data_IF_935837179934
#
_entry.id   IF_935837179934
#
_cell.length_a   1.000
_cell.length_b   1.000
_cell.length_c   1.000
_cell.angle_alpha   90.00
_cell.angle_beta   90.00
_cell.angle_gamma   90.00
#
_symmetry.space_group_name_H-M   'P 1'
#
loop_
_entity.id
_entity.type
_entity.pdbx_description
1 polymer ?
#
# COMPACT_ATOMS: atom_id res chain seq x y z
N UNK A 1 -49.02 -49.80 -29.09
CA UNK A 1 -49.68 -50.88 -30.03
C UNK A 1 -48.61 -51.73 -30.05
N UNK A 2 -49.45 -53.26 -29.51
CA UNK A 2 -49.47 -54.91 -29.75
C UNK A 2 -48.27 -55.04 -29.24
N UNK A 3 -48.69 -56.50 -28.03
CA UNK A 3 -47.59 -56.92 -28.05
C UNK A 3 -47.70 -58.49 -29.03
N UNK A 4 -46.79 -59.25 -29.47
CA UNK A 4 -46.99 -61.13 -28.92
C UNK A 4 -46.65 -61.66 -30.30
N UNK A 5 -46.36 -62.88 -30.04
CA UNK A 5 -45.91 -64.51 -30.78
C UNK A 5 -44.51 -64.32 -31.08
N UNK A 6 -43.76 -65.17 -31.12
CA UNK A 6 -43.30 -66.61 -30.88
C UNK A 6 -43.21 -67.12 -31.85
N UNK A 7 -41.75 -68.33 -32.07
CA UNK A 7 -41.49 -69.28 -32.38
C UNK A 7 -39.88 -70.20 -31.94
N UNK A 8 -40.02 -70.77 -31.10
CA UNK A 8 -38.74 -71.94 -30.83
C UNK A 8 -38.20 -72.40 -31.98
N UNK A 9 -37.00 -72.27 -32.37
CA UNK A 9 -36.39 -73.73 -33.14
C UNK A 9 -35.81 -74.76 -32.20
N UNK A 10 -35.70 -75.40 -31.67
CA UNK A 10 -35.05 -76.17 -30.75
C UNK A 10 -34.43 -76.90 -31.98
N UNK A 11 -33.10 -76.65 -32.29
CA UNK A 11 -32.57 -78.11 -33.36
C UNK A 11 -31.15 -78.09 -32.08
N UNK A 12 -31.13 -79.40 -31.64
CA UNK A 12 -30.00 -80.21 -31.07
C UNK A 12 -28.90 -80.34 -31.50
N UNK A 13 -27.93 -80.09 -31.41
CA UNK A 13 -26.52 -80.34 -31.98
C UNK A 13 -25.35 -80.10 -30.93
N UNK A 14 -25.06 -81.30 -30.10
CA UNK A 14 -23.53 -81.52 -29.97
C UNK A 14 -23.42 -80.02 -28.74
N UNK A 15 -23.68 -80.43 -27.42
CA UNK A 15 -22.88 -80.09 -26.12
C UNK A 15 -21.75 -80.65 -26.54
N UNK A 16 -20.51 -80.15 -26.76
CA UNK A 16 -19.21 -80.63 -26.68
C UNK A 16 -19.44 -79.89 -25.12
N UNK A 17 -18.63 -81.19 -24.31
CA UNK A 17 -18.26 -80.77 -23.33
C UNK A 17 -17.03 -79.70 -23.23
N UNK A 18 -17.11 -78.97 -22.84
CA UNK A 18 -16.02 -77.82 -22.88
C UNK A 18 -14.84 -78.70 -22.21
N UNK A 19 -14.02 -79.27 -22.56
CA UNK A 19 -12.69 -79.72 -21.63
C UNK A 19 -12.46 -78.60 -20.70
N UNK A 20 -12.83 -78.88 -19.34
CA UNK A 20 -12.11 -77.39 -18.27
C UNK A 20 -10.32 -77.81 -18.74
N UNK A 21 -9.55 -76.56 -19.85
CA UNK A 21 -8.47 -76.96 -19.51
C UNK A 21 -7.68 -76.22 -18.13
N UNK A 22 -6.81 -77.96 -18.02
CA UNK A 22 -6.28 -77.74 -16.70
C UNK A 22 -5.19 -76.57 -16.99
N UNK A 23 -5.25 -75.09 -16.81
CA UNK A 23 -4.26 -74.28 -16.87
C UNK A 23 -3.80 -74.27 -15.81
N UNK A 24 -2.32 -74.57 -15.70
CA UNK A 24 -1.45 -74.10 -14.43
C UNK A 24 -1.37 -72.92 -13.71
N UNK A 25 -1.78 -72.79 -12.59
CA UNK A 25 -1.86 -71.65 -12.04
C UNK A 25 -0.39 -70.84 -11.99
N UNK A 26 -0.68 -69.37 -12.21
CA UNK A 26 0.42 -68.92 -12.64
C UNK A 26 1.39 -69.06 -11.50
N UNK A 27 2.66 -69.13 -11.42
CA UNK A 27 3.70 -69.47 -10.29
C UNK A 27 4.01 -67.88 -9.24
N UNK A 28 4.07 -68.21 -8.10
CA UNK A 28 4.14 -67.32 -6.97
C UNK A 28 5.12 -66.00 -7.18
N UNK A 29 5.14 -64.95 -7.12
CA UNK A 29 5.96 -63.87 -7.98
C UNK A 29 7.55 -64.17 -7.24
N UNK A 30 7.45 -64.39 -5.92
CA UNK A 30 9.10 -65.18 -5.45
C UNK A 30 9.96 -65.98 -6.26
N UNK A 31 9.16 -67.11 -6.97
CA UNK A 31 10.09 -67.94 -7.52
C UNK A 31 10.87 -67.19 -8.43
N UNK A 32 11.68 -67.36 -8.83
CA UNK A 32 12.88 -66.57 -9.60
C UNK A 32 12.70 -67.45 -11.11
N UNK A 33 12.97 -66.48 -12.05
CA UNK A 33 12.82 -67.57 -13.66
C UNK A 33 13.47 -68.82 -14.08
N UNK A 34 14.62 -68.88 -13.49
CA UNK A 34 15.26 -69.85 -13.86
C UNK A 34 15.18 -71.04 -13.08
N UNK A 35 14.12 -70.86 -12.37
CA UNK A 35 12.88 -72.66 -11.65
C UNK A 35 12.07 -72.63 -11.76
N UNK A 36 11.42 -72.05 -12.72
CA UNK A 36 10.45 -72.12 -13.72
C UNK A 36 10.31 -73.74 -14.50
N UNK A 37 9.78 -74.41 -14.57
CA UNK A 37 9.24 -75.58 -15.19
C UNK A 37 8.64 -74.58 -16.91
N UNK A 38 8.24 -75.12 -18.09
CA UNK A 38 8.01 -74.84 -19.20
C UNK A 38 6.55 -74.25 -19.27
N UNK A 39 5.53 -74.94 -18.42
CA UNK A 39 3.96 -74.75 -18.12
C UNK A 39 4.19 -73.71 -17.43
N UNK A 40 4.94 -73.50 -16.07
CA UNK A 40 4.79 -71.94 -15.12
C UNK A 40 5.46 -71.32 -15.83
N UNK A 41 6.43 -71.12 -16.68
CA UNK A 41 6.90 -70.03 -17.59
C UNK A 41 5.60 -69.35 -18.33
N UNK A 42 5.05 -70.35 -19.36
CA UNK A 42 3.89 -70.69 -20.23
C UNK A 42 2.77 -69.14 -19.50
N UNK A 43 2.54 -70.35 -18.14
CA UNK A 43 1.32 -69.60 -17.24
C UNK A 43 1.79 -67.84 -17.00
N UNK A 44 3.24 -67.62 -16.73
CA UNK A 44 3.59 -66.69 -16.16
C UNK A 44 3.56 -65.86 -17.46
N UNK A 45 3.66 -66.15 -18.54
CA UNK A 45 4.47 -64.92 -19.57
C UNK A 45 2.82 -64.81 -19.80
N UNK A 46 1.71 -65.67 -19.95
CA UNK A 46 0.63 -65.24 -20.29
C UNK A 46 -0.31 -64.25 -19.31
N UNK A 47 0.04 -64.51 -17.69
CA UNK A 47 -0.41 -63.51 -16.73
C UNK A 47 -0.20 -62.48 -17.33
N UNK A 48 1.56 -61.90 -17.60
CA UNK A 48 2.00 -60.71 -17.93
C UNK A 48 1.67 -60.55 -19.59
N UNK A 49 1.27 -61.13 -20.31
CA UNK A 49 0.74 -61.16 -21.69
C UNK A 49 -0.94 -60.28 -21.23
N UNK A 50 -1.66 -60.33 -20.60
CA UNK A 50 -3.41 -60.45 -20.01
C UNK A 50 -2.49 -58.77 -19.04
N UNK A 51 -1.60 -58.72 -18.54
CA UNK A 51 -1.35 -57.45 -17.57
C UNK A 51 -1.39 -56.19 -18.69
N UNK A 52 -0.33 -56.29 -19.35
CA UNK A 52 0.00 -55.57 -20.09
C UNK A 52 -1.30 -55.16 -20.81
N UNK A 53 -2.03 -56.16 -22.12
CA UNK A 53 -3.35 -55.76 -22.91
C UNK A 53 -4.45 -55.18 -21.42
N UNK A 54 -4.12 -54.75 -20.27
CA UNK A 54 -5.04 -54.30 -19.42
C UNK A 54 -4.96 -53.13 -19.38
N UNK A 55 -3.32 -53.21 -19.00
CA UNK A 55 -2.81 -51.80 -18.92
C UNK A 55 -2.78 -50.99 -19.90
N UNK A 56 -2.54 -51.73 -21.40
CA UNK A 56 -2.37 -50.51 -22.08
C UNK A 56 -4.00 -49.92 -22.75
N UNK A 57 -5.05 -50.87 -22.31
CA UNK A 57 -6.18 -50.37 -22.31
C UNK A 57 -6.68 -49.01 -21.70
N UNK A 58 -5.80 -49.16 -20.20
CA UNK A 58 -6.31 -48.26 -19.60
C UNK A 58 -5.57 -47.02 -19.58
N UNK A 59 -4.39 -47.29 -20.37
CA UNK A 59 -3.43 -46.40 -20.98
C UNK A 59 -4.00 -45.12 -22.23
N UNK A 60 -4.58 -46.03 -23.24
CA UNK A 60 -5.37 -45.33 -24.39
C UNK A 60 -6.91 -44.90 -24.23
N UNK A 61 -7.38 -45.47 -22.99
CA UNK A 61 -8.59 -44.91 -22.21
C UNK A 61 -8.50 -43.36 -21.59
N UNK A 62 -6.99 -43.33 -20.52
CA UNK A 62 -6.51 -42.14 -19.86
C UNK A 62 -5.93 -41.16 -21.10
N UNK A 63 -5.15 -41.36 -22.15
CA UNK A 63 -5.35 -40.68 -23.16
C UNK A 63 -6.44 -39.89 -24.11
N UNK A 64 -7.65 -40.65 -24.15
CA UNK A 64 -9.23 -39.92 -24.77
C UNK A 64 -9.77 -39.32 -23.73
N UNK A 65 -9.47 -39.24 -22.58
CA UNK A 65 -10.16 -38.71 -21.61
C UNK A 65 -9.49 -37.33 -21.64
N UNK A 66 -7.88 -37.27 -21.29
CA UNK A 66 -7.14 -36.19 -21.41
C UNK A 66 -7.49 -35.37 -22.92
N UNK A 67 -7.48 -35.98 -23.94
CA UNK A 67 -7.90 -35.01 -25.06
C UNK A 67 -9.57 -34.31 -24.99
N UNK A 68 -10.45 -35.43 -24.26
CA UNK A 68 -11.46 -34.42 -24.33
C UNK A 68 -11.22 -33.60 -23.14
N UNK A 69 -10.63 -33.52 -21.89
CA UNK A 69 -10.50 -32.56 -20.70
C UNK A 69 -10.26 -31.14 -21.78
N UNK A 70 -8.61 -31.80 -22.23
CA UNK A 70 -8.26 -30.39 -23.29
C UNK A 70 -9.24 -29.70 -23.80
N UNK A 71 -10.30 -30.49 -24.80
CA UNK A 71 -11.17 -30.10 -26.07
C UNK A 71 -12.33 -28.88 -24.67
N UNK A 72 -12.95 -29.19 -24.23
CA UNK A 72 -13.52 -29.05 -22.63
C UNK A 72 -13.05 -27.25 -22.44
N UNK A 73 -11.53 -27.71 -21.59
CA UNK A 73 -11.09 -26.40 -21.44
C UNK A 73 -11.14 -25.28 -22.41
N UNK A 74 -10.76 -26.18 -24.04
CA UNK A 74 -10.47 -25.09 -25.16
C UNK A 74 -11.43 -24.15 -25.18
N UNK A 75 -12.84 -25.06 -24.94
CA UNK A 75 -13.98 -24.82 -25.52
C UNK A 75 -14.62 -23.72 -24.12
N UNK A 76 -14.36 -24.24 -22.76
CA UNK A 76 -14.93 -23.07 -21.87
C UNK A 76 -13.73 -21.78 -21.48
N UNK A 77 -12.99 -21.90 -22.32
CA UNK A 77 -11.46 -20.88 -22.09
C UNK A 77 -12.43 -19.75 -23.55
N UNK A 78 -12.72 -20.33 -24.75
CA UNK A 78 -13.49 -19.83 -25.58
C UNK A 78 -14.58 -19.03 -25.43
N UNK A 79 -15.42 -19.59 -24.24
CA UNK A 79 -17.23 -18.79 -24.17
C UNK A 79 -16.70 -17.92 -23.02
N UNK A 80 -15.90 -17.98 -22.00
CA UNK A 80 -15.76 -17.32 -20.56
C UNK A 80 -14.95 -15.79 -21.73
N UNK A 81 -13.96 -16.35 -22.85
CA UNK A 81 -13.19 -15.40 -23.83
C UNK A 81 -14.85 -13.82 -24.54
N UNK A 82 -15.79 -14.68 -24.64
CA UNK A 82 -16.78 -14.25 -25.22
C UNK A 82 -17.65 -13.19 -24.49
N UNK A 83 -17.72 -14.18 -22.79
CA UNK A 83 -18.42 -13.73 -22.13
C UNK A 83 -17.67 -12.39 -21.60
N UNK A 84 -16.84 -12.17 -21.46
CA UNK A 84 -15.88 -11.04 -21.35
C UNK A 84 -15.92 -9.93 -22.22
N UNK A 85 -15.67 -10.43 -23.93
CA UNK A 85 -15.88 -9.67 -24.55
C UNK A 85 -17.20 -8.75 -25.01
N UNK A 86 -18.44 -9.22 -24.31
CA UNK A 86 -19.93 -9.18 -24.18
C UNK A 86 -20.13 -7.92 -22.97
N UNK A 87 -19.44 -8.24 -21.73
CA UNK A 87 -19.29 -7.63 -20.82
C UNK A 87 -18.66 -6.28 -20.96
N UNK A 88 -17.49 -6.16 -21.60
CA UNK A 88 -16.68 -4.87 -22.35
C UNK A 88 -17.81 -4.23 -22.98
N UNK A 89 -18.75 -4.80 -24.27
CA UNK A 89 -18.99 -3.79 -25.19
C UNK A 89 -21.01 -3.55 -23.94
N UNK A 90 -21.48 -4.30 -23.38
CA UNK A 90 -22.22 -3.60 -22.41
C UNK A 90 -21.83 -2.07 -21.57
N UNK A 91 -20.24 -2.50 -21.08
CA UNK A 91 -20.25 -1.32 -20.51
C UNK A 91 -19.34 0.07 -21.32
N UNK A 92 -19.51 -0.51 -22.55
CA UNK A 92 -18.70 0.59 -23.44
C UNK A 92 -17.50 0.59 -23.31
N UNK A 93 -16.81 -0.40 -23.28
CA UNK A 93 -15.16 -0.34 -22.72
C UNK A 93 -14.32 -1.37 -23.52
N UNK A 94 -13.49 -1.07 -23.94
CA UNK A 94 -11.82 -2.04 -24.69
C UNK A 94 -11.60 -2.76 -24.28
N UNK A 95 -11.21 -3.91 -24.18
CA UNK A 95 -9.57 -4.79 -24.05
C UNK A 95 -8.59 -3.33 -23.56
N UNK A 96 -8.46 -2.49 -24.33
CA UNK A 96 -7.53 -1.74 -23.73
C UNK A 96 -7.59 -1.01 -23.03
N UNK A 97 -9.10 -0.16 -22.80
CA UNK A 97 -9.56 0.21 -21.68
C UNK A 97 -9.17 -0.10 -20.04
N UNK A 98 -9.86 -1.50 -20.41
CA UNK A 98 -9.49 -2.06 -19.30
C UNK A 98 -8.06 -2.76 -18.80
N UNK A 99 -6.94 -3.09 -19.69
CA UNK A 99 -5.47 -3.14 -19.43
C UNK A 99 -4.96 -1.53 -18.48
N UNK A 100 -5.80 -0.81 -19.32
CA UNK A 100 -5.04 0.55 -18.66
C UNK A 100 -5.90 0.58 -17.28
N UNK A 101 -7.17 0.60 -16.80
CA UNK A 101 -7.74 0.65 -15.56
C UNK A 101 -6.75 -0.36 -15.11
N UNK A 102 -6.70 -1.94 -15.10
CA UNK A 102 -5.32 -2.76 -14.49
C UNK A 102 -4.41 -2.16 -13.58
N UNK A 103 -3.46 -1.52 -14.75
CA UNK A 103 -2.24 -1.73 -14.30
C UNK A 103 -2.45 0.35 -13.63
N UNK A 104 -3.54 1.13 -13.68
CA UNK A 104 -3.48 2.33 -12.90
C UNK A 104 -4.02 2.04 -11.59
N UNK A 105 -5.00 0.63 -11.42
CA UNK A 105 -5.25 0.71 -9.99
C UNK A 105 -4.14 -0.17 -9.65
N UNK A 106 -3.47 -0.93 -10.28
CA UNK A 106 -2.11 -1.81 -9.86
C UNK A 106 -1.34 -0.93 -9.11
N UNK A 107 -0.99 0.11 -9.92
CA UNK A 107 0.02 1.83 -9.40
C UNK A 107 -0.49 1.98 -8.29
N UNK A 108 -2.12 2.39 -7.81
CA UNK A 108 -2.14 2.78 -6.69
C UNK A 108 -2.12 2.03 -5.66
N UNK A 109 -2.32 0.72 -5.73
CA UNK A 109 -2.41 -0.35 -4.65
C UNK A 109 -1.10 -0.67 -4.32
N UNK A 110 0.33 -0.20 -5.27
CA UNK A 110 1.52 -0.48 -5.39
C UNK A 110 1.71 0.82 -3.54
N UNK A 111 2.13 2.14 -4.29
CA UNK A 111 1.45 2.93 -3.23
C UNK A 111 0.87 2.78 -2.35
N UNK A 112 -0.33 2.61 -1.49
CA UNK A 112 -0.66 2.45 -0.63
C UNK A 112 -0.28 1.29 0.45
N UNK A 113 0.10 0.04 -0.20
CA UNK A 113 1.23 -1.02 0.40
C UNK A 113 2.84 -0.67 0.90
N UNK A 114 3.07 0.59 0.13
CA UNK A 114 3.98 1.18 0.60
C UNK A 114 4.26 2.63 1.94
N UNK A 115 2.99 2.93 1.58
CA UNK A 115 2.59 3.75 2.71
C UNK A 115 2.11 3.46 3.91
N UNK A 116 1.72 1.93 3.92
CA UNK A 116 1.01 1.26 5.17
C UNK A 116 2.42 0.42 5.67
N UNK A 117 3.62 0.79 5.03
CA UNK A 117 4.96 0.55 5.75
C UNK A 117 5.55 1.51 6.35
N UNK A 118 4.62 2.63 6.71
CA UNK A 118 5.10 4.21 6.93
C UNK A 118 4.48 3.70 8.44
N UNK A 119 5.53 4.65 9.47
CA UNK A 119 5.10 4.89 10.70
C UNK A 119 4.46 5.81 10.86
N UNK A 120 3.15 6.51 11.98
CA UNK A 120 2.39 7.04 12.14
C UNK A 120 2.92 8.84 11.96
N UNK A 121 4.49 9.36 11.86
CA UNK A 121 4.85 10.02 11.93
C UNK A 121 4.77 10.58 10.06
N UNK A 122 5.50 9.27 9.99
CA UNK A 122 6.24 9.65 8.80
C UNK A 122 4.81 9.45 7.17
N UNK A 123 3.72 8.97 8.04
CA UNK A 123 2.34 8.93 7.15
C UNK A 123 1.53 10.36 7.36
N UNK A 124 1.67 11.02 8.58
CA UNK A 124 1.27 12.52 8.63
C UNK A 124 1.95 12.97 7.75
N UNK A 125 3.06 13.05 7.67
CA UNK A 125 4.12 14.10 6.67
C UNK A 125 4.05 14.03 5.62
N UNK A 126 3.49 12.50 4.53
CA UNK A 126 3.17 12.32 3.16
C UNK A 126 1.37 12.24 2.96
N UNK A 127 0.90 13.19 4.24
CA UNK A 127 -0.61 13.08 4.01
C UNK A 127 -1.20 13.74 2.93
N UNK A 128 -0.44 14.44 2.11
CA UNK A 128 -0.91 14.97 1.03
C UNK A 128 -0.44 13.75 -0.63
N UNK A 129 0.18 12.87 -0.34
CA UNK A 129 0.05 12.13 -0.91
C UNK A 129 -1.11 11.19 -1.13
N UNK A 130 -1.61 10.73 0.22
CA UNK A 130 -2.55 10.04 0.61
C UNK A 130 -3.60 10.99 0.11
N UNK A 131 -4.26 11.75 0.23
CA UNK A 131 -5.12 12.61 -0.90
C UNK A 131 -4.87 12.58 -2.06
N UNK A 132 -3.61 12.71 -2.73
CA UNK A 132 -3.98 12.71 -3.83
C UNK A 132 -4.30 11.36 -4.60
N UNK A 133 -3.69 10.07 -3.67
CA UNK A 133 -3.86 8.71 -3.90
C UNK A 133 -5.44 8.43 -4.04
N UNK A 134 -6.62 9.47 -2.70
CA UNK A 134 -7.84 9.09 -2.94
C UNK A 134 -8.24 10.08 -4.03
N UNK A 135 -7.98 11.03 -4.29
CA UNK A 135 -8.17 11.61 -5.70
C UNK A 135 -8.33 10.54 -6.82
N UNK A 136 -6.99 10.08 -7.17
CA UNK A 136 -6.63 9.40 -8.05
C UNK A 136 -8.01 8.31 -8.21
N UNK A 137 -8.10 7.94 -7.20
CA UNK A 137 -9.20 6.22 -7.14
C UNK A 137 -10.50 6.47 -6.98
N UNK A 138 -10.93 8.01 -6.62
CA UNK A 138 -12.00 8.08 -6.80
C UNK A 138 -12.54 8.72 -8.10
N UNK A 139 -11.23 9.10 -8.35
CA UNK A 139 -11.46 9.43 -10.47
C UNK A 139 -11.84 7.69 -10.80
N UNK A 140 -10.75 7.23 -10.66
CA UNK A 140 -11.07 5.43 -11.12
C UNK A 140 -12.30 5.44 -10.88
N UNK A 141 -12.75 5.60 -9.88
CA UNK A 141 -14.62 4.40 -9.28
C UNK A 141 -15.17 5.37 -9.87
N UNK A 142 -15.43 6.38 -11.43
CA UNK A 142 -16.33 7.18 -11.69
C UNK A 142 -16.20 6.41 -13.16
N UNK A 143 -15.25 5.35 -13.36
CA UNK A 143 -15.45 5.30 -14.73
C UNK A 143 -16.09 3.49 -14.94
N UNK A 144 -16.99 3.44 -16.04
CA UNK A 144 -17.35 2.74 -15.92
C UNK A 144 -16.72 1.07 -15.95
N UNK A 145 -15.35 1.23 -16.18
CA UNK A 145 -15.22 0.15 -15.49
C UNK A 145 -14.57 -0.19 -14.63
N UNK A 146 -14.66 0.58 -13.23
CA UNK A 146 -14.91 0.26 -12.31
C UNK A 146 -15.65 -0.99 -11.53
N UNK A 147 -16.97 -0.60 -12.02
CA UNK A 147 -18.19 -1.78 -12.01
C UNK A 147 -17.94 -3.01 -12.25
N UNK A 148 -17.33 -3.31 -13.12
CA UNK A 148 -16.54 -4.98 -13.24
C UNK A 148 -16.37 -5.93 -11.87
N UNK A 149 -16.91 -7.09 -12.08
CA UNK A 149 -16.60 -7.68 -10.77
C UNK A 149 -15.31 -8.24 -10.27
N UNK A 150 -14.00 -8.33 -11.79
CA UNK A 150 -12.95 -8.14 -11.12
C UNK A 150 -12.08 -6.77 -10.29
N UNK A 151 -13.04 -6.03 -10.67
CA UNK A 151 -11.88 -4.48 -10.14
C UNK A 151 -13.12 -3.86 -8.69
N UNK A 152 -14.19 -4.54 -8.81
CA UNK A 152 -15.10 -3.94 -7.84
C UNK A 152 -14.81 -3.88 -6.39
N UNK A 153 -14.32 -5.42 -6.16
CA UNK A 153 -14.34 -5.23 -4.00
C UNK A 153 -12.94 -5.11 -3.92
N UNK A 154 -11.54 -5.01 -5.00
CA UNK A 154 -10.37 -4.54 -4.87
C UNK A 154 -10.50 -3.14 -5.01
N UNK A 155 -11.01 -2.37 -5.49
CA UNK A 155 -11.45 -0.71 -5.73
C UNK A 155 -12.09 -0.73 -3.96
N UNK A 156 -13.17 -0.83 -3.67
CA UNK A 156 -13.77 -0.98 -2.49
C UNK A 156 -12.80 -1.46 -0.94
N UNK A 157 -11.82 -2.36 -0.90
CA UNK A 157 -11.12 -2.56 -0.01
C UNK A 157 -10.12 -1.12 -0.33
N UNK A 158 -9.06 -0.89 -1.14
CA UNK A 158 -8.38 0.07 -1.09
C UNK A 158 -8.72 1.39 -1.35
N UNK A 159 -10.57 1.96 -1.58
CA UNK A 159 -11.06 2.79 -0.68
C UNK A 159 -11.22 2.88 0.91
N UNK A 160 -10.74 1.75 1.64
CA UNK A 160 -10.99 1.16 2.81
C UNK A 160 -9.38 1.85 3.62
N UNK A 161 -8.37 0.82 2.86
CA UNK A 161 -7.05 1.32 3.48
C UNK A 161 -6.75 2.57 3.29
N UNK A 162 -7.29 3.70 2.19
CA UNK A 162 -6.36 4.68 1.97
C UNK A 162 -7.04 5.82 3.07
N UNK A 163 -8.52 5.33 3.04
CA UNK A 163 -9.23 5.92 4.24
C UNK A 163 -8.46 5.53 5.72
N UNK A 164 -7.81 4.52 6.07
CA UNK A 164 -6.89 3.79 7.36
C UNK A 164 -5.74 4.71 6.97
N UNK A 165 -5.08 5.10 6.40
CA UNK A 165 -3.75 5.66 5.81
C UNK A 165 -4.12 7.10 6.56
N UNK A 166 -5.49 7.89 6.65
CA UNK A 166 -4.95 9.10 6.74
C UNK A 166 -4.40 9.59 8.16
N UNK A 167 -3.21 9.80 8.72
CA UNK A 167 -2.82 10.29 10.02
C UNK A 167 -3.03 11.86 10.07
N UNK A 168 -3.66 12.20 11.13
CA UNK A 168 -3.31 13.85 11.36
C UNK A 168 -1.98 14.11 12.04
N UNK A 169 -1.46 15.09 11.61
CA UNK A 169 0.17 15.53 12.76
C UNK A 169 -0.58 16.20 13.74
N UNK A 170 -0.40 15.10 14.74
CA UNK A 170 -0.76 15.77 15.88
C UNK A 170 0.08 16.81 16.57
N UNK A 171 -0.29 17.72 16.58
CA UNK A 171 0.39 19.17 17.09
C UNK A 171 0.42 19.30 18.54
N UNK A 172 1.65 19.08 19.54
CA UNK A 172 1.54 19.06 20.86
C UNK A 172 1.03 20.45 20.94
N UNK A 173 0.24 20.64 22.38
CA UNK A 173 0.27 22.16 22.85
C UNK A 173 1.07 22.56 23.69
N UNK A 174 2.17 23.28 23.91
CA UNK A 174 2.70 23.44 25.41
C UNK A 174 2.43 25.09 26.03
N UNK A 175 2.17 25.20 27.43
CA UNK A 175 1.74 26.07 27.91
C UNK A 175 2.59 26.54 28.54
N UNK A 176 3.61 27.86 28.08
CA UNK A 176 4.35 28.22 28.45
C UNK A 176 4.10 29.15 29.97
N UNK A 177 5.14 28.53 30.73
CA UNK A 177 5.33 29.04 31.94
C UNK A 177 5.55 30.47 31.84
N UNK A 178 5.93 30.71 33.51
CA UNK A 178 6.91 32.09 33.93
C UNK A 178 8.64 32.14 33.52
N UNK A 179 8.75 33.18 33.07
CA UNK A 179 10.01 33.17 33.05
C UNK A 179 10.78 32.86 33.95
N UNK A 180 10.11 33.19 35.25
CA UNK A 180 10.81 33.51 36.99
C UNK A 180 11.07 31.51 37.27
N UNK A 181 9.87 30.81 36.93
CA UNK A 181 10.03 29.56 37.30
C UNK A 181 10.77 28.36 36.07
N UNK A 182 10.48 28.65 34.43
CA UNK A 182 10.35 27.88 33.73
C UNK A 182 11.71 28.37 32.71
N UNK A 183 12.35 29.26 32.48
CA UNK A 183 13.03 30.47 31.86
C UNK A 183 12.53 30.29 30.09
N UNK A 184 11.02 29.95 30.18
CA UNK A 184 10.49 30.25 28.83
C UNK A 184 10.50 30.85 27.66
N UNK A 185 11.30 30.66 27.13
CA UNK A 185 11.33 31.48 25.79
C UNK A 185 11.47 30.20 24.68
N UNK A 186 11.36 30.57 23.38
CA UNK A 186 11.26 30.13 22.08
C UNK A 186 12.36 29.11 21.89
N UNK A 187 13.47 28.88 22.20
CA UNK A 187 14.85 28.80 22.36
C UNK A 187 14.78 27.66 23.54
N UNK A 188 14.33 27.65 24.64
CA UNK A 188 14.49 27.06 25.79
C UNK A 188 13.34 26.02 25.80
N UNK A 189 12.46 26.20 25.40
CA UNK A 189 10.85 25.59 24.76
C UNK A 189 11.63 24.14 23.88
N UNK A 190 12.32 24.96 22.79
CA UNK A 190 12.98 23.74 21.51
C UNK A 190 13.53 23.24 22.19
N UNK A 191 14.63 23.40 23.01
CA UNK A 191 15.66 22.36 23.66
C UNK A 191 15.29 21.36 24.42
N UNK A 192 13.97 21.37 25.26
CA UNK A 192 13.48 20.67 25.90
C UNK A 192 13.46 19.61 25.16
N UNK A 193 14.26 18.20 25.99
CA UNK A 193 14.20 16.80 25.16
C UNK A 193 12.61 16.39 24.75
N UNK A 194 12.11 16.74 26.02
CA UNK A 194 10.60 16.28 25.71
C UNK A 194 9.92 17.03 24.39
N UNK A 195 10.09 18.13 24.05
CA UNK A 195 9.78 18.46 22.69
C UNK A 195 10.71 18.24 21.19
N UNK A 196 11.73 19.03 21.17
CA UNK A 196 12.57 18.85 19.70
C UNK A 196 13.98 18.52 20.59
N UNK A 197 14.86 18.83 21.89
CA UNK A 197 16.07 18.27 22.48
C UNK A 197 17.35 18.97 21.37
N UNK A 198 16.76 20.10 20.34
CA UNK A 198 17.27 21.20 19.61
C UNK A 198 17.04 22.37 19.37
N UNK A 199 17.54 23.59 20.51
CA UNK A 199 17.33 25.15 20.82
C UNK A 199 17.02 25.63 19.04
N UNK A 200 18.01 24.99 18.25
CA UNK A 200 18.20 25.89 16.96
C UNK A 200 16.27 25.63 16.17
N UNK A 201 15.85 24.66 16.41
CA UNK A 201 13.93 24.16 16.42
C UNK A 201 13.31 25.15 16.71
N UNK A 202 13.53 26.87 17.52
CA UNK A 202 12.67 27.93 17.94
C UNK A 202 11.86 28.49 16.57
N UNK A 203 12.19 28.22 15.58
CA UNK A 203 11.65 28.91 14.44
C UNK A 203 10.27 28.45 14.28
N UNK A 204 10.44 26.78 14.49
CA UNK A 204 9.25 26.25 14.08
C UNK A 204 8.08 26.75 14.95
N UNK A 205 8.53 26.70 15.96
CA UNK A 205 7.28 27.17 17.18
C UNK A 205 6.92 28.60 16.87
N UNK A 206 7.66 29.53 16.16
CA UNK A 206 7.15 30.71 16.06
C UNK A 206 6.23 30.83 14.50
N UNK A 207 6.31 29.87 13.58
CA UNK A 207 5.92 30.01 12.51
C UNK A 207 4.88 29.55 12.56
N UNK A 208 4.69 28.20 13.20
CA UNK A 208 3.02 27.32 13.64
C UNK A 208 2.41 28.75 14.66
N UNK A 209 2.50 29.72 15.33
CA UNK A 209 2.45 30.72 15.72
C UNK A 209 2.17 31.59 15.90
N UNK A 210 2.40 31.93 14.36
CA UNK A 210 2.59 33.84 13.87
C UNK A 210 1.45 34.18 13.76
N UNK A 211 0.06 34.09 14.55
CA UNK A 211 -1.41 34.45 14.65
C UNK A 211 -1.27 35.13 16.40
N UNK A 212 -0.85 34.19 17.30
CA UNK A 212 0.03 34.80 18.37
C UNK A 212 1.09 35.55 18.90
N UNK A 213 2.05 35.07 18.26
CA UNK A 213 3.49 35.43 18.22
C UNK A 213 3.84 36.52 17.24
N UNK A 214 3.56 38.05 17.39
CA UNK A 214 4.28 38.98 16.60
C UNK A 214 5.58 38.94 16.23
N UNK A 215 6.54 39.19 18.01
CA UNK A 215 7.52 39.04 18.12
C UNK A 215 8.44 37.99 18.98
N UNK A 216 8.78 37.15 17.95
CA UNK A 216 9.46 35.60 18.43
C UNK A 216 10.46 35.48 19.77
N UNK A 217 11.03 37.22 20.60
CA UNK A 217 11.84 37.11 21.67
C UNK A 217 10.56 37.29 22.45
N UNK A 218 9.93 37.59 22.39
CA UNK A 218 7.95 38.25 23.58
C UNK A 218 7.78 36.93 23.88
N UNK A 219 7.43 35.76 24.45
CA UNK A 219 6.42 35.17 24.98
C UNK A 219 5.60 35.14 25.85
N UNK A 220 4.46 35.46 26.75
CA UNK A 220 3.40 35.42 27.78
C UNK A 220 3.41 33.98 28.27
N UNK A 221 2.87 33.79 29.68
CA UNK A 221 2.95 33.01 30.52
C UNK A 221 1.38 32.87 30.29
N UNK A 222 1.31 31.38 30.03
CA UNK A 222 -0.25 31.39 30.05
C UNK A 222 -0.61 30.83 28.07
N UNK A 223 -0.25 31.37 27.26
CA UNK A 223 -0.13 31.18 26.08
C UNK A 223 0.36 29.25 26.03
N UNK A 224 -1.19 29.21 24.83
CA UNK A 224 -1.30 27.49 24.46
C UNK A 224 -0.13 27.65 23.20
N UNK A 225 1.09 27.26 23.05
CA UNK A 225 1.54 26.95 21.90
C UNK A 225 1.54 26.21 21.22
N UNK A 226 1.57 25.92 19.73
CA UNK A 226 1.64 25.06 19.04
C UNK A 226 2.80 24.16 18.99
N UNK A 227 3.01 23.19 19.07
CA UNK A 227 4.39 22.59 18.42
C UNK A 227 4.62 21.78 17.31
N UNK A 228 5.16 21.59 16.48
CA UNK A 228 4.50 20.94 15.27
C UNK A 228 5.84 20.56 15.77
N UNK A 229 5.59 18.82 15.05
CA UNK A 229 6.99 17.91 15.79
C UNK A 229 8.13 18.27 15.48
N UNK A 230 9.07 17.21 15.68
CA UNK A 230 10.45 17.64 15.36
C UNK A 230 10.80 17.03 14.02
N UNK A 231 11.51 17.45 13.57
CA UNK A 231 12.10 17.73 11.90
C UNK A 231 12.33 18.43 11.25
N UNK A 232 13.55 18.31 9.90
CA UNK A 232 14.55 19.48 9.66
C UNK A 232 13.18 20.79 9.26
N UNK A 233 14.28 21.78 9.04
CA UNK A 233 13.18 23.15 9.00
C UNK A 233 13.03 23.16 7.30
N UNK A 234 11.67 23.60 7.32
CA UNK A 234 10.83 23.77 6.11
C UNK A 234 11.85 25.43 5.46
N UNK A 235 11.65 25.67 4.00
CA UNK A 235 12.41 26.63 3.22
C UNK A 235 11.80 27.74 3.99
N UNK A 236 10.38 27.86 4.31
CA UNK A 236 10.03 29.16 4.96
C UNK A 236 10.27 29.63 6.62
N UNK A 237 10.53 28.30 7.13
CA UNK A 237 10.96 28.37 8.58
C UNK A 237 12.33 29.03 8.43
N UNK A 238 13.38 28.55 7.51
CA UNK A 238 14.59 29.16 7.16
C UNK A 238 14.76 30.43 6.39
N UNK A 239 13.47 31.16 5.83
CA UNK A 239 13.46 32.38 4.81
C UNK A 239 13.20 33.16 6.40
N UNK A 240 11.87 33.01 7.48
CA UNK A 240 11.99 33.64 8.66
C UNK A 240 12.78 34.00 9.55
N UNK A 241 14.11 32.74 10.07
CA UNK A 241 15.03 32.72 10.66
C UNK A 241 15.78 33.57 10.11
N UNK A 242 16.33 33.51 8.78
CA UNK A 242 17.50 34.91 7.75
C UNK A 242 16.56 36.14 7.84
N UNK A 243 14.94 36.33 8.35
CA UNK A 243 14.45 37.89 8.16
C UNK A 243 14.89 38.39 9.42
N UNK A 244 14.52 37.42 10.36
CA UNK A 244 14.07 37.59 11.74
C UNK A 244 16.25 38.12 11.97
N UNK A 245 17.01 38.08 11.89
CA UNK A 245 18.31 37.76 11.92
C UNK A 245 18.53 39.08 11.42
N UNK A 246 18.84 39.44 9.67
CA UNK A 246 18.87 40.36 9.19
C UNK A 246 18.29 41.90 10.61
N UNK A 247 16.91 41.55 10.58
CA UNK A 247 16.27 42.78 11.34
C UNK A 247 16.73 43.10 12.63
N UNK A 248 17.22 42.13 13.41
CA UNK A 248 18.05 42.26 14.51
C UNK A 248 19.33 42.73 14.67
N UNK A 249 20.13 42.42 13.66
CA UNK A 249 21.15 43.06 12.87
C UNK A 249 21.16 44.47 12.86
N UNK A 250 20.45 45.09 11.73
CA UNK A 250 19.81 46.23 11.61
C UNK A 250 19.56 47.30 12.82
N UNK A 251 18.71 46.22 13.82
CA UNK A 251 18.51 46.68 14.99
C UNK A 251 19.70 47.41 15.84
N UNK A 252 20.79 46.88 15.90
CA UNK A 252 21.76 46.97 16.57
C UNK A 252 22.71 47.52 16.46
N UNK A 253 22.83 47.27 14.43
CA UNK A 253 23.79 48.65 13.89
C UNK A 253 22.96 49.83 13.84
N UNK A 254 21.87 49.78 14.14
CA UNK A 254 20.91 51.49 14.40
C UNK A 254 21.31 51.59 15.71
N UNK A 255 21.09 50.84 17.18
CA UNK A 255 21.39 51.23 18.27
C UNK A 255 22.88 51.72 18.57
N UNK A 256 23.29 51.34 17.79
CA UNK A 256 24.97 51.45 18.03
C UNK A 256 25.35 52.62 17.25
N UNK A 257 24.91 53.24 16.66
CA UNK A 257 24.97 54.32 15.97
C UNK A 257 24.42 55.62 16.75
N UNK A 258 23.20 54.82 17.19
CA UNK A 258 22.35 56.20 17.98
C UNK A 258 23.49 55.92 19.55
N UNK A 259 24.18 55.81 19.90
CA UNK A 259 25.16 55.42 21.30
C UNK A 259 26.43 55.76 20.69
N UNK A 260 26.60 56.09 19.81
CA UNK A 260 27.66 57.26 19.15
C UNK A 260 27.54 58.57 18.74
N UNK A 261 26.54 59.19 18.79
CA UNK A 261 26.11 60.46 18.21
C UNK A 261 26.20 61.14 20.11
N UNK A 262 27.35 62.23 19.59
CA UNK A 262 27.23 62.85 20.94
C UNK A 262 25.97 63.81 20.91
N UNK A 263 25.68 64.18 22.71
CA UNK A 263 24.71 64.49 22.81
C UNK A 263 24.93 66.28 22.50
N UNK A 264 24.11 66.99 22.03
CA UNK A 264 24.49 68.28 21.44
C UNK A 264 24.28 69.37 23.15
N UNK A 265 25.60 69.57 23.01
CA UNK A 265 25.98 70.15 24.09
C UNK A 265 25.40 71.62 24.54
N UNK A 266 24.60 71.83 25.72
CA UNK A 266 23.84 73.40 26.01
C UNK A 266 24.60 74.16 26.06
N UNK A 267 23.73 74.95 25.03
CA UNK A 267 24.12 76.65 25.58
C UNK A 267 24.29 77.45 26.48
N UNK A 268 25.26 77.58 27.46
CA UNK A 268 25.52 78.62 28.26
C UNK A 268 24.83 79.94 28.32
N UNK A 269 23.92 80.56 29.34
CA UNK A 269 23.33 81.34 29.36
C UNK A 269 24.45 82.30 30.02
N UNK A 270 24.77 83.49 29.18
CA UNK A 270 25.79 84.38 30.07
C UNK A 270 24.34 85.52 30.77
N UNK A 271 24.84 85.72 32.16
CA UNK A 271 23.94 86.50 32.64
C UNK A 271 24.88 87.63 32.85
N UNK A 272 24.40 88.88 31.82
CA UNK A 272 25.32 90.47 32.28
C UNK A 272 24.73 91.12 33.67
N UNK A 273 25.88 91.54 34.06
CA UNK A 273 25.66 92.40 35.53
C UNK A 273 25.44 94.18 34.80
N UNK A 274 23.99 94.70 35.30
CA UNK A 274 23.76 95.67 34.78
C UNK A 274 24.18 96.59 36.38
N UNK A 275 25.26 97.54 36.67
CA UNK A 275 24.79 98.69 37.91
C UNK A 275 24.66 99.37 37.31
N UNK A 276 24.20 100.56 38.18
CA UNK A 276 23.78 101.43 38.41
C UNK A 276 22.56 101.67 40.10
N UNK A 277 22.95 102.52 41.20
CA UNK A 277 23.46 103.58 41.40
C UNK A 277 22.10 104.18 41.40
N UNK A 278 22.11 105.37 42.90
CA UNK A 278 21.34 106.54 43.37
C UNK A 278 20.47 106.57 43.88
N UNK A 279 20.34 106.78 44.86
CA UNK A 279 19.56 107.58 46.08
C UNK A 279 18.45 106.83 46.57
#
# INVERSE_FOLDING_TARGET
>A
MKNLFLIAIFCGGLLVPAMAQDRVPPPPESKPDKELECDEADARILKYKEQNATLQTKLDGLKSDIMKAEGDLTSAVGDLKKCNEDIYSMIGATEADVNSFRERLGRIEGKVREMQRLNDDQLADRQAEVKALEEELNALRRERVAALPEFYDRVIALARDIKGLYREKKIKGYTVGTWAENRDCLWNISGRAEIYGDPFQWPKIWQANTDQIKNPDVIQPGWVLTIPPAGPKTDEEMKAERKYWRKKRAAAEAAAAAATTPAPATPATNNATKTEAGN
#
